data_IF_793691686092
#
_entry.id   IF_793691686092
#
_cell.length_a   1.000
_cell.length_b   1.000
_cell.length_c   1.000
_cell.angle_alpha   90.00
_cell.angle_beta   90.00
_cell.angle_gamma   90.00
#
_symmetry.space_group_name_H-M   'P 1'
#
loop_
_entity.id
_entity.type
_entity.pdbx_description
1 polymer ?
#
# COMPACT_ATOMS: atom_id res chain seq x y z
N UNK A 1 -26.86 -44.26 -28.81
CA UNK A 1 -25.49 -43.86 -27.93
C UNK A 1 -26.19 -42.96 -26.80
N UNK A 2 -27.08 -43.03 -26.15
CA UNK A 2 -27.33 -42.09 -25.24
C UNK A 2 -26.07 -41.45 -24.40
N UNK A 3 -25.68 -40.34 -24.80
CA UNK A 3 -25.01 -39.68 -24.10
C UNK A 3 -25.45 -39.93 -22.57
N UNK A 4 -25.47 -40.31 -21.34
CA UNK A 4 -25.61 -40.56 -19.95
C UNK A 4 -25.26 -38.72 -19.43
N UNK A 5 -25.81 -38.26 -18.95
CA UNK A 5 -26.00 -37.19 -18.24
C UNK A 5 -25.81 -37.36 -17.41
N UNK A 6 -24.12 -37.49 -16.54
CA UNK A 6 -23.86 -37.31 -14.92
C UNK A 6 -24.49 -36.87 -14.50
N UNK A 7 -25.68 -36.73 -13.81
CA UNK A 7 -25.76 -35.68 -12.84
C UNK A 7 -25.12 -35.21 -11.95
N UNK A 8 -24.75 -33.75 -12.78
CA UNK A 8 -23.34 -33.13 -11.98
C UNK A 8 -24.09 -32.57 -10.57
N UNK A 9 -23.20 -33.17 -9.29
CA UNK A 9 -23.48 -32.74 -8.11
C UNK A 9 -24.31 -31.20 -7.62
N UNK A 10 -25.52 -31.49 -7.54
CA UNK A 10 -25.81 -29.82 -7.24
C UNK A 10 -24.74 -29.42 -5.94
N UNK A 11 -24.15 -27.99 -6.82
CA UNK A 11 -23.14 -27.89 -5.91
C UNK A 11 -23.95 -26.73 -5.05
N UNK A 12 -23.75 -27.35 -3.45
CA UNK A 12 -24.38 -27.09 -2.50
C UNK A 12 -24.20 -25.47 -2.41
N UNK A 13 -24.80 -24.65 -2.46
CA UNK A 13 -24.08 -22.89 -2.56
C UNK A 13 -24.62 -23.15 -0.74
N UNK A 14 -22.92 -23.12 0.31
CA UNK A 14 -23.35 -22.67 1.26
C UNK A 14 -22.42 -21.38 1.14
N UNK A 15 -23.25 -20.68 2.00
CA UNK A 15 -22.58 -19.49 2.06
C UNK A 15 -22.16 -19.38 2.88
N UNK A 16 -21.04 -18.45 2.79
CA UNK A 16 -19.44 -18.17 2.51
C UNK A 16 -19.47 -17.09 3.68
N UNK A 17 -19.21 -17.19 4.75
CA UNK A 17 -18.92 -15.71 5.98
C UNK A 17 -17.69 -14.59 5.22
N UNK A 18 -17.29 -13.50 5.29
CA UNK A 18 -16.38 -12.79 4.97
C UNK A 18 -15.17 -13.02 5.53
N UNK A 19 -14.64 -13.90 6.76
CA UNK A 19 -13.69 -14.33 6.77
C UNK A 19 -13.28 -15.38 5.66
N UNK A 20 -13.81 -16.58 4.72
CA UNK A 20 -13.60 -17.33 4.27
C UNK A 20 -12.80 -16.29 3.10
N UNK A 21 -13.21 -15.37 2.57
CA UNK A 21 -12.83 -14.69 1.48
C UNK A 21 -11.60 -13.62 1.73
N UNK A 22 -11.02 -13.55 2.93
CA UNK A 22 -9.85 -12.92 3.24
C UNK A 22 -9.25 -14.13 3.64
N UNK A 23 -9.02 -15.54 3.44
CA UNK A 23 -8.10 -16.19 3.57
C UNK A 23 -6.95 -16.28 2.66
N UNK A 24 -6.03 -16.43 2.77
CA UNK A 24 -4.75 -15.95 1.64
C UNK A 24 -5.25 -16.51 0.60
N UNK A 25 -5.20 -18.06 0.54
CA UNK A 25 -5.22 -18.71 -0.61
C UNK A 25 -6.85 -18.35 -1.44
N UNK A 26 -8.10 -18.35 -0.98
CA UNK A 26 -9.20 -17.50 -1.09
C UNK A 26 -9.06 -16.28 -2.10
N UNK A 27 -8.60 -15.63 -1.27
CA UNK A 27 -8.16 -13.93 -1.63
C UNK A 27 -7.31 -14.09 -2.86
N UNK A 28 -6.25 -15.03 -3.11
CA UNK A 28 -5.21 -14.60 -4.42
C UNK A 28 -6.02 -15.25 -5.24
N UNK A 29 -7.25 -15.74 -5.21
CA UNK A 29 -8.09 -16.27 -6.25
C UNK A 29 -8.64 -14.89 -6.79
N UNK A 30 -9.27 -14.69 -5.80
CA UNK A 30 -10.10 -13.48 -6.27
C UNK A 30 -9.56 -12.44 -7.03
N UNK A 31 -8.56 -12.17 -6.36
CA UNK A 31 -7.30 -10.94 -6.74
C UNK A 31 -6.95 -11.21 -8.58
N UNK A 32 -6.74 -12.22 -8.50
CA UNK A 32 -6.05 -13.15 -9.81
C UNK A 32 -7.30 -12.89 -10.81
N UNK A 33 -7.87 -13.10 -10.63
CA UNK A 33 -9.58 -13.11 -11.11
C UNK A 33 -10.28 -12.13 -11.78
N UNK A 34 -10.24 -10.72 -10.97
CA UNK A 34 -9.99 -9.24 -10.97
C UNK A 34 -9.13 -8.35 -10.92
N UNK A 35 -8.35 -9.15 -11.75
CA UNK A 35 -7.01 -8.34 -12.45
C UNK A 35 -7.42 -6.64 -12.73
N UNK A 36 -8.07 -6.16 -13.26
CA UNK A 36 -8.59 -4.46 -13.68
C UNK A 36 -8.59 -3.88 -12.65
N UNK A 37 -9.50 -4.53 -11.40
CA UNK A 37 -9.74 -3.61 -10.52
C UNK A 37 -8.45 -3.62 -9.29
N UNK A 38 -7.53 -4.92 -9.32
CA UNK A 38 -6.81 -4.88 -8.09
C UNK A 38 -5.46 -4.58 -8.88
N UNK A 39 -5.25 -4.72 -10.06
CA UNK A 39 -3.95 -4.43 -10.84
C UNK A 39 -4.05 -2.83 -11.14
N UNK A 40 -5.13 -2.06 -11.68
CA UNK A 40 -4.76 -0.55 -10.73
C UNK A 40 -4.66 -0.37 -9.86
N UNK A 41 -5.24 -1.01 -8.88
CA UNK A 41 -4.81 -0.47 -7.57
C UNK A 41 -3.31 -0.89 -7.50
N UNK A 42 -2.36 -1.58 -7.66
CA UNK A 42 -1.52 -2.38 -7.70
C UNK A 42 -0.28 -1.20 -8.30
N UNK A 43 -1.12 -0.70 -9.41
CA UNK A 43 -0.38 -0.36 -10.26
C UNK A 43 -0.21 1.77 -10.01
N UNK A 44 -1.34 2.01 -9.47
CA UNK A 44 -1.28 3.22 -8.60
C UNK A 44 -0.56 3.32 -7.13
N UNK A 45 -0.69 2.19 -6.56
CA UNK A 45 0.39 1.92 -5.22
C UNK A 45 1.70 1.95 -5.54
N UNK A 46 1.99 1.05 -7.13
CA UNK A 46 3.75 1.10 -7.01
C UNK A 46 4.35 2.56 -7.85
N UNK A 47 3.57 3.18 -8.99
CA UNK A 47 3.95 4.37 -9.36
C UNK A 47 4.05 5.73 -7.90
N UNK A 48 3.07 5.25 -7.25
CA UNK A 48 3.05 6.30 -5.84
C UNK A 48 4.33 6.11 -5.20
N UNK A 49 4.60 5.11 -4.94
CA UNK A 49 5.67 4.93 -3.43
C UNK A 49 6.94 4.84 -3.85
N UNK A 50 6.71 4.50 -5.81
CA UNK A 50 8.43 4.71 -6.11
C UNK A 50 8.24 6.17 -6.42
N UNK A 51 7.82 7.15 -6.95
CA UNK A 51 7.70 8.55 -6.70
C UNK A 51 7.87 9.42 -5.57
N UNK A 52 7.32 9.05 -4.96
CA UNK A 52 7.85 8.85 -2.93
C UNK A 52 9.27 8.78 -2.78
N UNK A 53 9.91 7.85 -2.82
CA UNK A 53 11.11 7.19 -2.74
C UNK A 53 12.44 8.05 -3.29
N UNK A 54 11.89 8.62 -5.01
CA UNK A 54 12.94 9.06 -5.68
C UNK A 54 12.55 10.55 -4.88
N UNK A 55 11.42 11.32 -4.88
CA UNK A 55 11.50 12.60 -4.52
C UNK A 55 12.28 12.86 -3.12
N UNK A 56 12.03 11.64 -2.30
CA UNK A 56 12.43 11.45 -0.60
C UNK A 56 13.87 11.80 -0.53
N UNK A 57 14.28 10.80 -1.67
CA UNK A 57 15.83 10.09 -1.18
C UNK A 57 16.48 11.68 -2.54
N UNK A 58 16.21 12.53 -3.19
CA UNK A 58 16.58 13.32 -3.85
C UNK A 58 16.73 14.80 -2.61
N UNK A 59 14.86 14.82 -1.87
CA UNK A 59 15.49 15.91 -1.04
C UNK A 59 16.20 15.54 -0.01
N UNK A 60 16.29 14.41 0.35
CA UNK A 60 17.40 13.78 1.18
C UNK A 60 19.06 14.25 1.01
N UNK A 61 19.20 13.83 0.41
CA UNK A 61 20.40 14.18 -0.40
C UNK A 61 20.85 15.70 -1.37
N UNK A 62 20.18 16.49 -1.29
CA UNK A 62 19.96 17.56 -1.73
C UNK A 62 20.96 18.72 -0.87
N UNK A 63 21.67 19.48 -1.44
CA UNK A 63 22.59 20.96 -0.95
C UNK A 63 21.25 21.68 0.15
N UNK A 64 20.25 21.77 -0.09
CA UNK A 64 18.82 22.78 0.42
C UNK A 64 19.09 22.69 2.10
N UNK A 65 19.75 20.95 1.89
CA UNK A 65 19.34 20.68 3.24
C UNK A 65 20.45 21.52 4.44
N UNK A 66 21.69 21.93 3.61
CA UNK A 66 22.60 22.77 4.58
C UNK A 66 21.94 23.90 4.75
N UNK A 67 20.65 24.82 4.14
CA UNK A 67 20.57 25.95 3.91
C UNK A 67 20.21 26.26 5.88
N UNK A 68 20.82 27.21 6.12
CA UNK A 68 20.55 28.15 7.38
C UNK A 68 19.00 28.42 8.02
N UNK A 69 18.33 27.62 9.05
CA UNK A 69 17.07 27.87 9.19
C UNK A 69 17.00 29.43 9.84
N UNK A 70 15.95 29.90 9.90
CA UNK A 70 15.91 31.23 10.82
C UNK A 70 16.39 30.63 12.63
N UNK A 71 17.52 30.71 12.86
CA UNK A 71 17.89 30.72 14.33
C UNK A 71 18.94 32.07 14.52
N UNK A 72 18.51 32.09 15.32
CA UNK A 72 19.72 33.06 16.52
C UNK A 72 21.28 32.58 15.92
N UNK A 73 22.31 33.54 15.81
CA UNK A 73 23.70 33.46 15.36
C UNK A 73 24.18 32.43 16.21
N UNK A 74 25.15 31.32 16.05
CA UNK A 74 25.23 30.62 16.29
C UNK A 74 24.62 28.98 16.38
N UNK A 75 23.23 28.56 15.86
CA UNK A 75 23.19 27.71 15.46
C UNK A 75 23.31 26.71 14.70
N UNK A 76 23.91 25.72 15.27
CA UNK A 76 24.10 24.85 14.16
C UNK A 76 23.03 23.83 13.88
N UNK A 77 22.20 23.69 13.95
CA UNK A 77 21.30 22.23 13.94
C UNK A 77 20.08 22.64 12.48
N UNK A 78 20.72 23.13 11.65
CA UNK A 78 19.69 23.26 10.38
C UNK A 78 19.63 22.68 9.70
N UNK A 79 20.78 21.22 9.43
CA UNK A 79 20.23 20.37 8.38
C UNK A 79 19.54 19.42 9.17
N UNK A 80 19.40 18.89 10.42
CA UNK A 80 19.02 17.96 11.07
C UNK A 80 17.38 17.94 11.09
N UNK A 81 16.71 19.21 11.04
CA UNK A 81 15.49 19.21 11.80
C UNK A 81 14.46 18.38 10.60
N UNK A 82 14.64 18.18 9.55
CA UNK A 82 13.97 17.19 8.65
C UNK A 82 14.52 15.93 8.26
N UNK A 83 15.98 15.61 9.01
CA UNK A 83 16.50 14.42 8.38
C UNK A 83 15.53 13.25 9.25
N UNK A 84 15.27 12.95 10.28
CA UNK A 84 14.98 11.76 10.94
C UNK A 84 13.44 11.46 10.06
N UNK A 85 12.95 12.84 9.69
CA UNK A 85 11.29 12.58 9.00
C UNK A 85 11.39 11.95 7.83
N UNK A 86 12.44 12.51 7.13
CA UNK A 86 12.46 11.87 5.44
C UNK A 86 13.11 10.43 5.61
N UNK A 87 14.03 10.29 6.44
CA UNK A 87 14.33 8.93 6.05
C UNK A 87 13.44 7.99 7.19
N UNK A 88 12.72 8.17 8.24
CA UNK A 88 11.83 7.26 8.40
C UNK A 88 10.11 7.46 7.67
N UNK A 89 10.02 8.60 6.51
CA UNK A 89 9.01 8.30 5.55
C UNK A 89 9.52 7.47 4.77
N UNK A 90 10.85 7.75 3.85
CA UNK A 90 11.54 6.92 2.81
C UNK A 90 11.73 5.39 3.06
N UNK A 91 12.01 5.19 4.43
CA UNK A 91 12.11 3.69 4.95
C UNK A 91 10.57 3.17 4.71
N UNK A 92 9.65 3.72 5.34
CA UNK A 92 7.99 3.29 4.93
C UNK A 92 7.62 3.31 3.60
N UNK A 93 7.67 4.31 2.56
CA UNK A 93 7.56 3.71 1.11
C UNK A 93 8.45 2.53 0.82
N UNK A 94 9.81 2.46 1.10
CA UNK A 94 10.62 1.50 0.18
C UNK A 94 9.79 -0.04 0.73
N UNK A 95 9.28 -0.14 1.84
CA UNK A 95 8.69 -1.35 2.75
C UNK A 95 7.19 -1.72 1.93
N UNK A 96 6.75 -0.23 1.58
CA UNK A 96 5.08 -0.86 1.16
C UNK A 96 5.51 -1.00 -0.87
N UNK A 97 6.87 0.07 -1.26
CA UNK A 97 6.69 -0.95 -2.16
C UNK A 97 7.45 -2.45 -2.37
N UNK A 98 7.99 -2.44 -1.56
CA UNK A 98 7.94 -4.36 -2.14
C UNK A 98 6.96 -4.93 -1.73
N UNK A 99 5.96 -4.57 -0.94
CA UNK A 99 4.53 -4.68 -0.58
C UNK A 99 3.79 -4.71 -1.34
N UNK A 100 3.55 -4.07 -2.26
CA UNK A 100 2.90 -3.94 -3.66
C UNK A 100 3.33 -4.72 -4.56
N UNK A 101 4.38 -4.76 -4.51
CA UNK A 101 5.37 -5.73 -5.31
C UNK A 101 5.08 -6.86 -5.54
N UNK A 102 4.85 -7.54 -4.18
CA UNK A 102 4.44 -9.08 -3.84
C UNK A 102 2.63 -9.35 -4.34
N UNK A 103 2.15 -8.31 -4.18
CA UNK A 103 0.81 -8.11 -3.89
C UNK A 103 1.08 -8.11 -6.06
N UNK A 104 1.15 -7.70 -6.82
CA UNK A 104 0.76 -7.03 -7.88
C UNK A 104 1.71 -8.35 -8.74
N UNK A 105 2.60 -9.01 -7.91
CA UNK A 105 3.35 -11.01 -8.27
C UNK A 105 2.03 -11.34 -8.42
N UNK A 106 1.54 -11.83 -7.59
CA UNK A 106 0.43 -12.18 -7.07
C UNK A 106 -0.79 -12.43 -7.84
N UNK A 107 -0.97 -10.91 -8.42
CA UNK A 107 -1.98 -10.34 -9.95
C UNK A 107 -1.64 -11.10 -10.80
N UNK A 108 -0.69 -10.76 -11.23
CA UNK A 108 -0.11 -11.21 -12.57
C UNK A 108 0.85 -12.31 -13.11
N UNK A 109 1.67 -12.99 -11.77
CA UNK A 109 1.69 -14.44 -11.94
C UNK A 109 0.67 -15.89 -11.10
N UNK A 110 -0.03 -14.91 -10.69
CA UNK A 110 -0.61 -16.44 -9.78
C UNK A 110 0.14 -16.91 -8.50
N UNK A 111 1.16 -16.49 -8.12
CA UNK A 111 2.14 -16.99 -7.15
C UNK A 111 1.70 -16.00 -5.72
N UNK A 112 1.03 -17.50 -5.00
CA UNK A 112 0.54 -16.77 -3.89
C UNK A 112 1.40 -16.24 -2.63
N UNK A 113 1.78 -14.85 -2.92
CA UNK A 113 2.77 -13.94 -1.42
C UNK A 113 1.53 -13.81 -0.83
N UNK A 114 -0.01 -13.51 -0.79
CA UNK A 114 -1.17 -12.75 0.27
C UNK A 114 -0.31 -13.30 1.68
N UNK A 115 -0.03 -14.89 2.53
CA UNK A 115 0.70 -14.94 3.62
C UNK A 115 1.95 -14.34 3.76
N UNK A 116 2.52 -13.61 3.25
CA UNK A 116 4.10 -12.68 3.56
C UNK A 116 3.12 -11.56 3.33
N UNK A 117 2.46 -10.93 2.37
CA UNK A 117 2.18 -9.35 2.27
C UNK A 117 0.76 -9.22 3.64
N UNK A 118 0.37 -10.42 4.31
CA UNK A 118 -0.37 -10.37 5.50
C UNK A 118 0.52 -10.02 6.69
N UNK A 119 1.70 -10.36 6.67
CA UNK A 119 2.54 -10.71 7.45
C UNK A 119 3.60 -9.10 7.64
N UNK A 120 3.91 -8.73 6.33
CA UNK A 120 4.05 -6.92 6.42
C UNK A 120 3.10 -6.52 6.47
N UNK A 121 1.49 -6.45 6.84
CA UNK A 121 0.92 -5.49 6.81
C UNK A 121 1.12 -4.99 8.40
N UNK A 122 2.06 -5.14 9.05
CA UNK A 122 2.69 -4.80 10.53
C UNK A 122 3.32 -3.52 10.35
N UNK A 123 3.92 -2.96 8.74
CA UNK A 123 4.59 -2.26 8.32
C UNK A 123 3.28 -0.76 8.64
N UNK A 124 2.22 -1.16 8.27
CA UNK A 124 0.80 0.09 8.67
C UNK A 124 0.79 0.60 9.93
N UNK A 125 1.71 -0.35 11.16
CA UNK A 125 1.91 0.34 12.50
C UNK A 125 2.95 1.42 11.84
N UNK A 126 4.03 0.96 11.46
CA UNK A 126 5.28 1.66 11.35
C UNK A 126 4.79 2.84 10.72
N UNK A 127 4.05 2.84 9.41
CA UNK A 127 3.91 4.21 8.87
C UNK A 127 2.85 4.83 10.15
N UNK A 128 1.59 4.92 10.27
CA UNK A 128 1.27 5.55 11.56
C UNK A 128 2.17 6.58 12.30
N UNK A 129 3.65 5.68 12.58
CA UNK A 129 4.26 6.09 14.12
C UNK A 129 5.27 7.09 13.27
N UNK A 130 5.54 6.91 11.94
CA UNK A 130 6.30 7.79 11.29
C UNK A 130 5.80 9.05 11.10
N UNK A 131 4.72 8.73 10.52
CA UNK A 131 3.70 10.05 10.16
C UNK A 131 3.15 11.11 11.39
N UNK A 132 2.80 10.47 12.23
CA UNK A 132 2.65 11.21 13.61
C UNK A 132 4.65 11.92 13.89
N UNK A 133 5.42 11.28 13.55
CA UNK A 133 6.64 11.69 13.68
C UNK A 133 6.72 13.19 12.94
N UNK A 134 6.25 12.51 11.53
CA UNK A 134 6.32 13.65 10.50
C UNK A 134 5.32 15.22 10.89
N UNK A 135 4.10 14.94 10.91
CA UNK A 135 3.25 16.19 11.58
C UNK A 135 3.85 16.55 13.22
N UNK A 136 4.42 15.91 13.75
CA UNK A 136 4.78 17.09 14.83
C UNK A 136 6.27 17.70 14.75
N UNK A 137 7.13 17.25 13.38
CA UNK A 137 8.27 18.07 13.52
C UNK A 137 8.34 18.57 12.31
N UNK A 138 7.28 18.70 11.62
CA UNK A 138 6.22 19.53 10.33
C UNK A 138 5.97 21.08 11.07
N UNK A 139 5.16 20.68 12.29
CA UNK A 139 4.13 21.47 12.88
C UNK A 139 5.28 22.63 13.86
N UNK A 140 6.26 21.35 14.89
CA UNK A 140 6.67 22.26 16.26
C UNK A 140 7.06 23.62 15.50
N UNK A 141 8.05 24.06 16.40
CA UNK A 141 8.30 25.69 16.16
C UNK A 141 9.89 25.85 15.41
N UNK A 142 10.56 24.52 15.28
CA UNK A 142 11.94 24.42 14.62
C UNK A 142 11.75 24.18 12.83
N UNK A 143 10.69 23.07 13.02
CA UNK A 143 10.28 23.45 11.34
C UNK A 143 9.45 24.25 10.26
N UNK A 144 8.82 25.06 11.58
CA UNK A 144 8.16 26.42 11.63
C UNK A 144 9.02 27.87 10.77
N UNK A 145 10.34 27.12 11.68
CA UNK A 145 11.44 28.56 11.12
C UNK A 145 12.16 27.88 10.32
N UNK A 146 12.66 26.07 9.62
CA UNK A 146 13.12 25.83 8.79
C UNK A 146 12.28 26.23 7.12
N UNK A 147 11.15 26.12 7.46
CA UNK A 147 9.74 25.88 5.95
C UNK A 147 10.23 26.94 5.29
N UNK A 148 10.85 28.07 5.29
CA UNK A 148 11.12 29.09 4.72
C UNK A 148 12.71 28.62 3.46
N UNK A 149 13.59 28.05 4.33
CA UNK A 149 15.08 28.37 3.90
C UNK A 149 14.61 26.96 3.59
N UNK A 150 14.32 25.75 3.96
CA UNK A 150 14.07 24.65 2.97
C UNK A 150 13.15 24.31 2.49
N UNK A 151 12.15 24.85 1.78
CA UNK A 151 11.08 24.72 1.09
C UNK A 151 10.37 23.73 0.65
N UNK A 152 11.65 23.02 -0.31
CA UNK A 152 10.94 21.42 -0.76
C UNK A 152 11.07 20.93 0.07
N UNK A 153 12.11 20.74 1.38
CA UNK A 153 11.56 19.46 2.18
C UNK A 153 10.29 19.11 3.03
N UNK A 154 10.28 21.35 3.40
CA UNK A 154 9.37 21.35 4.37
C UNK A 154 7.62 21.43 3.36
N UNK A 155 7.51 21.86 1.93
CA UNK A 155 6.28 21.54 1.30
C UNK A 155 6.24 19.57 0.78
N UNK A 156 7.13 19.27 0.74
CA UNK A 156 7.09 17.62 0.61
C UNK A 156 6.53 16.69 1.62
N UNK A 157 7.29 16.98 3.16
CA UNK A 157 6.81 16.74 4.35
C UNK A 157 5.15 16.91 4.90
N UNK A 158 4.85 18.13 3.79
CA UNK A 158 3.59 18.30 4.15
C UNK A 158 2.23 17.49 3.16
N UNK A 159 3.18 17.76 2.00
CA UNK A 159 2.35 16.75 1.24
C UNK A 159 1.77 15.41 1.59
N UNK A 160 3.35 14.92 2.20
CA UNK A 160 3.03 13.20 2.65
C UNK A 160 2.14 13.65 3.74
N UNK A 161 2.41 14.40 4.44
CA UNK A 161 1.30 14.27 5.61
C UNK A 161 -0.46 14.24 5.24
N UNK A 162 -0.44 15.01 4.01
CA UNK A 162 -1.65 15.30 3.23
C UNK A 162 -2.31 13.73 2.51
N UNK A 163 -1.08 13.54 2.21
CA UNK A 163 -1.85 12.34 0.85
C UNK A 163 -1.66 10.87 1.93
N UNK A 164 -0.84 10.77 3.00
CA UNK A 164 -1.18 9.93 3.59
C UNK A 164 -2.42 9.70 4.63
N UNK A 165 -3.20 10.97 4.99
CA UNK A 165 -4.32 10.89 5.28
C UNK A 165 -5.51 10.28 4.70
N UNK A 166 -4.85 10.84 3.31
CA UNK A 166 -6.21 10.92 2.43
C UNK A 166 -6.37 9.22 1.90
N UNK A 167 -5.26 8.78 2.07
CA UNK A 167 -5.27 7.74 1.02
C UNK A 167 -4.73 5.90 1.70
N UNK A 168 -4.36 6.41 3.23
CA UNK A 168 -4.20 5.53 4.18
C UNK A 168 -5.28 4.42 4.23
N UNK A 169 -6.51 4.65 4.10
CA UNK A 169 -7.57 3.67 4.85
C UNK A 169 -8.17 2.91 3.15
N UNK A 170 -7.57 3.74 2.04
CA UNK A 170 -7.59 2.96 0.84
C UNK A 170 -6.40 2.19 0.10
N UNK A 171 -5.22 2.34 1.02
CA UNK A 171 -4.03 2.01 0.27
C UNK A 171 -3.71 1.02 1.60
N UNK A 172 -3.95 0.72 2.68
CA UNK A 172 -3.83 -0.41 3.38
C UNK A 172 -4.54 -1.37 3.91
N UNK A 173 -5.85 -1.31 3.26
CA UNK A 173 -6.90 -2.05 3.33
C UNK A 173 -7.69 -2.62 1.90
N UNK A 174 -6.90 -3.32 0.88
CA UNK A 174 -7.38 -3.73 -0.27
C UNK A 174 -8.29 -4.56 0.20
N UNK A 175 -8.97 -5.08 0.94
CA UNK A 175 -10.28 -5.60 1.25
C UNK A 175 -11.82 -5.03 1.81
N UNK A 176 -11.26 -3.68 1.72
CA UNK A 176 -12.05 -2.80 0.94
C UNK A 176 -12.85 -2.98 -0.03
N UNK A 177 -12.17 -3.21 -1.17
CA UNK A 177 -12.66 -3.61 -2.79
C UNK A 177 -13.83 -4.47 -2.36
N UNK A 178 -13.66 -5.57 -1.50
CA UNK A 178 -14.47 -6.76 -1.42
C UNK A 178 -15.41 -6.46 -0.74
N UNK A 179 -15.29 -5.46 0.00
CA UNK A 179 -16.65 -4.68 1.16
C UNK A 179 -17.68 -4.14 -0.01
N UNK A 180 -17.38 -3.23 -1.33
CA UNK A 180 -17.69 -2.94 -2.30
C UNK A 180 -18.68 -3.78 -3.08
N UNK A 181 -17.81 -5.49 -3.13
CA UNK A 181 -18.25 -6.04 -4.18
C UNK A 181 -19.40 -6.68 -3.82
N UNK A 182 -20.30 -7.10 -4.84
CA UNK A 182 -21.54 -7.60 -4.36
C UNK A 182 -21.19 -8.94 -4.13
N UNK A 183 -21.51 -9.75 -2.86
CA UNK A 183 -21.07 -10.96 -2.93
C UNK A 183 -21.62 -11.82 -4.26
N UNK A 184 -22.58 -11.86 -4.96
CA UNK A 184 -22.39 -13.04 -5.68
C UNK A 184 -21.58 -12.53 -6.77
N UNK A 185 -21.01 -11.56 -6.62
CA UNK A 185 -20.05 -11.62 -8.03
C UNK A 185 -18.72 -12.31 -7.73
N UNK A 186 -18.07 -12.11 -6.48
CA UNK A 186 -17.22 -12.81 -6.05
C UNK A 186 -17.24 -14.66 -5.98
N UNK A 187 -19.07 -14.86 -5.46
CA UNK A 187 -18.91 -16.29 -5.44
C UNK A 187 -18.61 -16.84 -7.12
N UNK A 188 -19.32 -16.23 -8.30
CA UNK A 188 -18.74 -15.95 -9.48
C UNK A 188 -17.69 -16.12 -9.90
N UNK A 189 -16.82 -15.55 -9.43
CA UNK A 189 -15.26 -15.35 -9.70
C UNK A 189 -14.83 -16.48 -9.12
N UNK A 190 -14.80 -16.94 -7.94
CA UNK A 190 -14.64 -18.20 -7.48
C UNK A 190 -14.50 -19.63 -8.00
N UNK A 191 -15.92 -19.65 -8.56
CA UNK A 191 -16.61 -20.85 -9.03
C UNK A 191 -16.30 -21.20 -10.50
N UNK A 192 -15.44 -19.86 -11.32
CA UNK A 192 -15.22 -19.97 -12.73
C UNK A 192 -14.00 -20.00 -12.51
N UNK A 193 -12.54 -19.98 -11.38
CA UNK A 193 -11.61 -20.33 -11.45
C UNK A 193 -11.33 -21.90 -11.28
N UNK A 194 -12.12 -21.98 -10.06
CA UNK A 194 -12.47 -23.78 -9.46
C UNK A 194 -12.71 -24.86 -11.00
N UNK A 195 -13.87 -24.04 -11.68
CA UNK A 195 -13.59 -24.78 -13.00
C UNK A 195 -12.82 -24.82 -13.77
N UNK A 196 -11.70 -23.83 -14.35
CA UNK A 196 -11.02 -23.76 -14.97
C UNK A 196 -9.46 -25.02 -14.77
N UNK A 197 -9.25 -24.42 -13.16
CA UNK A 197 -8.39 -26.13 -12.38
C UNK A 197 -8.99 -26.77 -12.78
N UNK A 198 -10.10 -27.56 -12.37
CA UNK A 198 -10.80 -28.86 -12.62
C UNK A 198 -10.72 -29.19 -14.43
N UNK A 199 -10.75 -28.98 -15.37
CA UNK A 199 -10.39 -29.06 -17.00
C UNK A 199 -8.83 -28.80 -16.90
N UNK A 200 -8.19 -28.48 -16.33
CA UNK A 200 -6.40 -28.64 -16.26
C UNK A 200 -5.73 -30.22 -15.99
N UNK A 201 -6.82 -30.58 -15.17
CA UNK A 201 -6.48 -32.19 -14.66
C UNK A 201 -7.03 -33.37 -14.82
#
# INVERSE_FOLDING_TARGET
MDHDHKDQPTVINEEHNFMYYSQPKVFAKIIQNRMAIFGTWALIGYLGHFFCIIIGLNLYSDNDRLLACNYPKGDHRNSSVYDTSLILVLAYHLIEWIRVIMFAVTILLGSNFIPIWYGTSLNTVFGIIAYIYVHVQRFNEDGKRCADSQRGRAEFLLAEVIIFWLTFFFTSFPHFFLFIMKKENIEEALKKKLSEEEEEH
#
